data_IF_907809085123
#
_entry.id   IF_907809085123
#
_cell.length_a   1.000
_cell.length_b   1.000
_cell.length_c   1.000
_cell.angle_alpha   90.00
_cell.angle_beta   90.00
_cell.angle_gamma   90.00
#
_symmetry.space_group_name_H-M   'P 1'
#
loop_
_entity.id
_entity.type
_entity.pdbx_description
1 polymer ?
#
# COMPACT_ATOMS: atom_id res chain seq x y z
N UNK A 1 -12.67 -3.35 -8.26
CA UNK A 1 -11.10 -3.25 -7.69
C UNK A 1 -10.66 -1.64 -7.65
N UNK A 2 -9.90 -1.30 -6.36
CA UNK A 2 -9.35 -0.31 -6.41
C UNK A 2 -7.67 -0.24 -6.70
N UNK A 3 -6.85 0.56 -7.55
CA UNK A 3 -5.57 0.36 -7.60
C UNK A 3 -5.14 1.63 -6.99
N UNK A 4 -4.10 1.42 -6.01
CA UNK A 4 -3.15 2.65 -5.24
C UNK A 4 -1.77 3.11 -5.59
N UNK A 5 -1.96 4.39 -6.52
CA UNK A 5 -0.57 4.25 -7.45
C UNK A 5 0.32 5.28 -6.42
N UNK A 6 0.13 5.63 -5.63
CA UNK A 6 1.45 6.72 -5.13
C UNK A 6 0.40 7.20 -3.86
N UNK A 7 1.16 7.04 -2.84
CA UNK A 7 0.67 7.79 -1.37
C UNK A 7 2.38 8.39 -0.86
N UNK A 8 1.97 9.54 -0.62
CA UNK A 8 3.26 10.28 -0.11
C UNK A 8 3.02 11.49 0.95
N UNK A 9 4.02 11.33 2.10
CA UNK A 9 3.74 12.28 3.18
C UNK A 9 5.43 12.76 3.46
N UNK A 10 5.48 14.14 3.24
CA UNK A 10 6.75 15.10 3.46
C UNK A 10 7.21 14.21 4.85
N UNK A 11 8.39 14.58 4.60
CA UNK A 11 9.47 13.93 5.87
C UNK A 11 9.29 14.30 6.98
N UNK A 12 9.37 15.42 7.09
CA UNK A 12 8.91 15.99 8.45
C UNK A 12 7.55 15.95 9.45
N UNK A 13 6.54 15.16 8.33
CA UNK A 13 5.35 14.54 8.87
C UNK A 13 5.08 12.85 8.80
N UNK A 14 6.06 12.35 8.70
CA UNK A 14 6.37 10.98 8.86
C UNK A 14 6.09 10.47 10.38
N UNK A 15 5.87 9.28 10.20
CA UNK A 15 5.54 8.85 11.77
C UNK A 15 4.41 9.28 12.58
N UNK A 16 3.70 9.98 12.13
CA UNK A 16 2.52 10.80 12.86
C UNK A 16 1.46 10.10 12.65
N UNK A 17 1.42 8.99 11.76
CA UNK A 17 0.13 8.31 11.44
C UNK A 17 -0.78 8.76 9.98
N UNK A 18 -0.23 9.97 9.65
CA UNK A 18 -0.75 10.72 8.41
C UNK A 18 -1.24 9.58 7.55
N UNK A 19 -0.07 9.10 7.22
CA UNK A 19 -0.05 7.69 5.79
C UNK A 19 -1.04 6.75 6.27
N UNK A 20 -1.49 6.29 7.30
CA UNK A 20 -2.64 5.18 7.62
C UNK A 20 -3.38 6.01 7.65
N UNK A 21 -3.66 7.43 8.08
CA UNK A 21 -5.41 8.09 7.90
C UNK A 21 -5.78 7.99 6.27
N UNK A 22 -4.53 8.61 5.49
CA UNK A 22 -4.98 9.08 3.85
C UNK A 22 -5.25 7.53 3.71
N UNK A 23 -4.51 6.60 4.06
CA UNK A 23 -4.85 4.88 2.89
C UNK A 23 -6.13 4.66 3.34
N UNK A 24 -6.37 4.46 5.31
CA UNK A 24 -7.80 4.62 5.31
C UNK A 24 -9.18 5.10 4.63
N UNK A 25 -8.93 6.07 4.47
CA UNK A 25 -9.85 6.83 3.75
C UNK A 25 -9.80 7.11 2.48
N UNK A 26 -8.74 6.39 1.81
CA UNK A 26 -9.26 6.20 0.12
C UNK A 26 -9.77 4.40 0.39
N UNK A 27 -9.76 3.62 1.23
CA UNK A 27 -10.36 2.30 1.65
C UNK A 27 -11.80 2.27 1.51
N UNK A 28 -11.79 3.63 2.52
CA UNK A 28 -13.30 3.60 3.28
C UNK A 28 -14.10 4.13 1.29
N UNK A 29 -13.77 5.12 0.84
CA UNK A 29 -13.70 5.42 -0.60
C UNK A 29 -14.17 4.31 -1.57
N UNK A 30 -12.94 3.35 -1.77
CA UNK A 30 -12.80 2.22 -2.60
C UNK A 30 -14.45 1.29 -2.06
N UNK A 31 -14.44 1.27 -0.23
CA UNK A 31 -15.48 -0.02 0.09
C UNK A 31 -17.12 0.87 -0.76
N UNK A 32 -17.08 2.13 -0.37
CA UNK A 32 -18.09 2.94 -0.85
C UNK A 32 -18.68 2.71 -2.32
N UNK A 33 -17.58 2.79 -3.33
CA UNK A 33 -17.93 2.42 -4.62
C UNK A 33 -17.97 0.83 -5.13
N UNK A 34 -17.90 -0.18 -4.01
CA UNK A 34 -18.30 -1.62 -4.34
C UNK A 34 -16.90 -1.95 -4.63
N UNK A 35 -15.79 -1.56 -4.23
CA UNK A 35 -14.45 -2.53 -4.40
C UNK A 35 -14.19 -3.77 -3.03
N UNK A 36 -13.85 -4.62 -3.82
CA UNK A 36 -13.86 -5.64 -2.52
C UNK A 36 -12.07 -5.67 -2.11
N UNK A 37 -11.89 -5.40 -3.56
CA UNK A 37 -9.94 -5.42 -2.96
C UNK A 37 -9.49 -4.36 -3.56
N UNK A 38 -7.79 -3.99 -2.57
CA UNK A 38 -6.78 -3.05 -2.70
C UNK A 38 -5.84 -3.57 -3.24
N UNK A 39 -5.17 -3.17 -4.35
CA UNK A 39 -3.83 -3.07 -4.85
C UNK A 39 -2.67 -2.04 -4.63
N UNK A 40 -1.37 -2.36 -4.41
CA UNK A 40 -0.33 -2.08 -4.86
C UNK A 40 0.95 -2.27 -5.11
N UNK A 41 1.77 -1.70 -5.72
CA UNK A 41 3.63 -1.89 -5.62
C UNK A 41 3.89 -1.35 -5.26
N UNK A 42 5.27 -1.37 -4.04
CA UNK A 42 6.46 -0.65 -3.50
C UNK A 42 7.95 -1.62 -3.83
N UNK A 43 8.66 -0.92 -4.02
CA UNK A 43 10.46 -1.76 -3.84
C UNK A 43 10.30 -1.62 -1.97
N UNK A 44 11.05 -2.71 -1.69
CA UNK A 44 11.86 -3.18 -0.66
C UNK A 44 12.11 -2.06 0.41
N UNK A 45 12.57 -1.31 -0.03
CA UNK A 45 13.84 0.26 0.51
C UNK A 45 12.41 1.23 0.22
N UNK A 46 11.11 1.14 -0.10
CA UNK A 46 9.96 1.94 0.19
C UNK A 46 8.89 0.65 0.72
N UNK A 47 8.62 1.61 2.32
CA UNK A 47 7.27 1.32 2.71
C UNK A 47 6.50 -0.22 2.46
N UNK A 48 7.45 -1.07 2.68
CA UNK A 48 6.87 -2.51 2.80
C UNK A 48 6.51 -2.33 4.02
N UNK A 49 7.20 -2.74 5.08
CA UNK A 49 6.59 -2.75 6.79
C UNK A 49 5.38 -1.33 6.57
N UNK A 50 5.34 -0.84 6.21
CA UNK A 50 3.77 0.25 6.00
C UNK A 50 2.71 -0.27 5.94
N UNK A 51 2.61 -0.74 4.63
CA UNK A 51 1.75 -1.86 3.95
C UNK A 51 1.40 -3.05 4.33
N UNK A 52 2.10 -3.62 5.06
CA UNK A 52 2.47 -4.79 5.98
C UNK A 52 1.69 -4.34 7.30
N UNK A 53 1.80 -3.34 7.93
CA UNK A 53 1.20 -3.11 9.18
C UNK A 53 0.03 -2.46 8.60
N UNK A 54 -0.19 -2.29 7.84
CA UNK A 54 -1.82 -1.67 7.23
C UNK A 54 -3.22 -2.79 7.02
N UNK A 55 -2.13 -4.31 6.98
CA UNK A 55 -3.05 -5.31 6.82
C UNK A 55 -3.03 -5.72 4.70
N UNK A 56 -2.34 -4.94 4.59
CA UNK A 56 -1.92 -6.02 3.29
C UNK A 56 -1.14 -6.70 2.94
N UNK A 57 -0.97 -8.03 2.22
CA UNK A 57 -0.61 -9.35 1.88
C UNK A 57 0.37 -9.27 0.80
N UNK A 58 1.93 -9.53 0.88
CA UNK A 58 2.73 -9.59 -0.43
C UNK A 58 1.90 -11.12 -1.32
N UNK A 59 1.36 -10.72 -2.52
CA UNK A 59 1.25 -11.35 -3.54
C UNK A 59 1.86 -12.07 -4.79
N UNK A 60 3.25 -11.97 -4.86
CA UNK A 60 4.22 -11.82 -5.61
C UNK A 60 5.46 -10.72 -5.84
N UNK A 61 6.43 -10.78 -6.06
CA UNK A 61 7.71 -9.75 -6.09
C UNK A 61 8.44 -10.61 -7.41
N UNK A 62 9.14 -9.26 -7.58
CA UNK A 62 10.06 -9.29 -8.74
C UNK A 62 11.54 -8.95 -8.02
N UNK A 63 12.50 -10.00 -8.29
CA UNK A 63 13.96 -9.79 -7.45
C UNK A 63 14.48 -9.14 -8.35
N UNK A 64 15.85 -8.56 -7.81
CA UNK A 64 17.09 -7.83 -8.61
C UNK A 64 16.14 -6.48 -9.37
N UNK A 65 14.94 -5.95 -9.10
CA UNK A 65 14.43 -5.03 -9.82
C UNK A 65 14.34 -3.71 -8.64
N UNK A 66 14.81 -2.81 -8.90
CA UNK A 66 16.16 -1.99 -9.55
C UNK A 66 17.59 -3.23 -8.84
N UNK A 67 18.53 -3.62 -9.88
CA UNK A 67 19.92 -3.99 -9.03
C UNK A 67 19.63 -4.56 -7.36
N UNK A 68 19.51 -5.47 -6.71
CA UNK A 68 19.87 -5.91 -5.17
C UNK A 68 18.56 -5.32 -4.54
N UNK A 69 17.48 -4.78 -5.28
CA UNK A 69 16.17 -4.09 -4.91
C UNK A 69 15.44 -5.66 -5.37
N UNK A 70 13.97 -5.56 -4.74
CA UNK A 70 12.66 -6.02 -4.90
C UNK A 70 11.24 -4.91 -5.16
N UNK A 71 10.57 -5.38 -6.02
CA UNK A 71 9.35 -4.92 -6.42
C UNK A 71 8.54 -5.64 -5.70
N UNK A 72 7.48 -5.66 -4.90
CA UNK A 72 6.90 -6.45 -4.11
C UNK A 72 5.10 -5.85 -4.79
N UNK A 73 4.16 -6.73 -4.61
CA UNK A 73 2.85 -6.87 -5.25
C UNK A 73 2.09 -7.24 -3.93
N UNK A 74 1.30 -6.04 -3.62
CA UNK A 74 0.23 -6.28 -2.23
C UNK A 74 -1.18 -6.34 -2.73
N UNK A 75 -1.91 -6.89 -2.03
CA UNK A 75 -3.44 -7.00 -2.05
C UNK A 75 -3.72 -6.97 -0.31
N UNK A 76 -5.41 -6.27 -0.53
CA UNK A 76 -5.76 -6.32 0.84
C UNK A 76 -7.17 -6.45 0.52
N UNK A 77 -7.89 -7.60 0.89
CA UNK A 77 -9.71 -7.56 0.94
C UNK A 77 -10.14 -6.52 1.83
N UNK A 78 -10.93 -5.70 0.79
CA UNK A 78 -11.79 -4.43 1.33
C UNK A 78 -12.96 -4.98 2.04
N UNK A 79 -13.21 -5.90 3.24
CA UNK A 79 -14.92 -6.34 3.59
C UNK A 79 -14.92 -5.06 4.12
N UNK A 80 -16.50 -5.22 4.20
CA UNK A 80 -17.41 -4.23 4.53
C UNK A 80 -17.59 -4.06 6.29
#
# INVERSE_FOLDING_TARGET
MGLINIIWVKLEYRSQGIGTCILKYVEDIARARGASVAMLDTFDFQAEKFYLKNGYEPIGEIQDFPQGHKRIYFSKRLTL
#
